data_IF_336094814066
#
_entry.id   IF_336094814066
#
_cell.length_a   1.000
_cell.length_b   1.000
_cell.length_c   1.000
_cell.angle_alpha   90.00
_cell.angle_beta   90.00
_cell.angle_gamma   90.00
#
_symmetry.space_group_name_H-M   'P 1'
#
loop_
_entity.id
_entity.type
_entity.pdbx_description
1 polymer ?
#
# COMPACT_ATOMS: atom_id res chain seq x y z
N UNK A 1 -12.65 13.16 4.98
CA UNK A 1 -11.60 13.17 4.82
C UNK A 1 -11.26 12.13 5.94
N UNK A 2 -10.64 10.63 5.52
CA UNK A 2 -10.51 9.78 6.47
C UNK A 2 -9.18 9.70 6.94
N UNK A 3 -8.51 9.08 7.83
CA UNK A 3 -7.08 8.90 7.94
C UNK A 3 -6.62 8.16 6.90
N UNK A 4 -5.51 9.24 6.36
CA UNK A 4 -4.47 8.54 5.34
C UNK A 4 -4.01 7.01 5.73
N UNK A 5 -3.76 5.77 5.17
CA UNK A 5 -2.92 4.44 5.39
C UNK A 5 -2.28 4.73 4.98
N UNK A 6 -0.50 4.36 5.58
CA UNK A 6 0.29 4.12 4.80
C UNK A 6 1.18 2.26 5.30
N UNK A 7 1.72 2.22 4.07
CA UNK A 7 2.07 0.94 4.10
C UNK A 7 3.68 1.64 3.87
N UNK A 8 4.87 0.10 4.17
CA UNK A 8 6.12 0.15 4.04
C UNK A 8 6.88 -0.68 4.53
N UNK A 9 7.91 -0.71 3.69
CA UNK A 9 8.67 -2.27 3.37
C UNK A 9 10.54 -1.89 3.73
N UNK A 10 10.79 -2.53 4.10
CA UNK A 10 13.16 -2.19 3.97
C UNK A 10 13.25 -2.96 3.08
N UNK A 11 14.11 -2.42 2.35
CA UNK A 11 14.53 -2.92 1.17
C UNK A 11 16.26 -3.21 1.42
N UNK A 12 16.78 -4.62 0.80
CA UNK A 12 17.94 -5.15 0.76
C UNK A 12 19.04 -4.09 0.90
N UNK A 13 18.92 -3.04 -0.08
CA UNK A 13 19.77 -1.77 0.01
C UNK A 13 19.74 -0.95 0.88
N UNK A 14 18.89 -1.14 1.93
CA UNK A 14 18.59 -0.28 3.27
C UNK A 14 17.64 1.04 2.85
N UNK A 15 17.31 1.22 1.45
CA UNK A 15 16.11 2.34 1.60
C UNK A 15 14.24 1.13 2.11
N UNK A 16 13.62 2.75 2.43
CA UNK A 16 12.34 1.99 2.71
C UNK A 16 11.75 2.63 1.34
N UNK A 17 10.68 1.22 1.18
CA UNK A 17 9.54 1.95 -0.01
C UNK A 17 8.27 2.22 0.69
N UNK A 18 7.91 2.79 0.67
CA UNK A 18 6.88 3.30 1.11
C UNK A 18 5.77 4.43 0.43
N UNK A 19 4.37 4.62 0.90
CA UNK A 19 3.49 5.24 0.27
C UNK A 19 2.40 4.81 0.85
N UNK A 20 1.06 5.58 -0.30
CA UNK A 20 -0.60 5.54 0.15
C UNK A 20 -0.66 4.09 0.09
N UNK A 21 -1.52 3.31 0.80
CA UNK A 21 -2.72 2.61 0.50
C UNK A 21 -3.46 2.29 1.28
N UNK A 22 -4.44 3.56 1.02
CA UNK A 22 -6.08 3.51 0.97
C UNK A 22 -6.39 4.95 2.01
N UNK A 23 -7.83 5.04 1.97
CA UNK A 23 -8.07 6.22 2.72
C UNK A 23 -8.89 5.38 3.69
N UNK A 24 -9.55 5.96 5.15
CA UNK A 24 -10.21 5.37 6.04
C UNK A 24 -9.70 4.60 7.15
N UNK A 25 -8.35 5.47 8.09
CA UNK A 25 -8.00 5.39 9.24
C UNK A 25 -8.61 4.38 10.09
N UNK A 26 -8.11 3.06 9.45
CA UNK A 26 -8.22 2.32 10.46
C UNK A 26 -7.52 1.19 9.87
N UNK A 27 -6.28 1.30 10.75
CA UNK A 27 -5.24 -0.17 11.04
C UNK A 27 -5.58 -1.56 10.49
N UNK A 28 -7.09 -1.62 11.19
CA UNK A 28 -7.62 -2.69 11.68
C UNK A 28 -8.48 -3.40 9.27
N UNK A 29 -8.89 -2.33 9.09
CA UNK A 29 -9.28 -2.83 7.43
C UNK A 29 -8.02 -2.74 6.86
N UNK A 30 -7.17 -1.91 6.64
CA UNK A 30 -5.92 -2.66 5.83
C UNK A 30 -4.99 -3.49 6.16
N UNK A 31 -4.73 -3.72 7.86
CA UNK A 31 -4.29 -5.15 8.14
C UNK A 31 -5.11 -5.83 7.90
N UNK A 32 -5.98 -6.26 8.53
CA UNK A 32 -7.21 -7.24 7.98
C UNK A 32 -6.85 -7.84 6.33
N UNK A 33 -7.19 -6.81 5.67
CA UNK A 33 -6.82 -7.63 3.92
C UNK A 33 -5.30 -7.80 3.88
N UNK A 34 -4.10 -7.45 4.42
CA UNK A 34 -3.17 -8.02 4.53
C UNK A 34 -2.80 -8.92 5.34
N UNK A 35 -3.77 -9.45 6.43
CA UNK A 35 -3.73 -10.53 6.89
C UNK A 35 -4.86 -11.57 6.34
N UNK A 36 -5.68 -11.34 5.30
CA UNK A 36 -5.94 -12.38 4.95
C UNK A 36 -5.86 -12.55 2.86
N UNK A 37 -5.19 -11.72 2.32
CA UNK A 37 -4.85 -12.11 1.46
C UNK A 37 -3.29 -11.73 0.96
N UNK A 38 -2.51 -11.25 1.36
CA UNK A 38 -0.88 -10.69 1.08
C UNK A 38 0.03 -11.90 2.72
N UNK A 39 -0.61 -13.37 2.15
CA UNK A 39 0.33 -13.94 3.47
C UNK A 39 2.15 -14.09 2.76
N UNK A 40 2.16 -14.61 1.53
CA UNK A 40 3.15 -14.84 0.68
C UNK A 40 4.16 -14.04 0.20
N UNK A 41 5.09 -13.84 0.61
CA UNK A 41 6.27 -12.93 -0.68
C UNK A 41 6.20 -12.30 -1.38
N UNK A 42 5.60 -13.25 -2.25
CA UNK A 42 5.18 -12.91 -3.80
C UNK A 42 4.07 -12.19 -4.16
N UNK A 43 2.94 -12.86 -3.20
CA UNK A 43 1.89 -11.71 -3.19
C UNK A 43 2.24 -10.07 -2.61
N UNK A 44 3.02 -9.71 -1.22
CA UNK A 44 3.56 -8.97 -1.06
C UNK A 44 4.65 -8.06 -2.56
N UNK A 45 5.28 -8.72 -3.14
CA UNK A 45 5.79 -8.00 -4.41
C UNK A 45 5.05 -7.53 -5.11
N UNK A 46 3.84 -8.29 -5.38
CA UNK A 46 2.60 -7.94 -6.67
C UNK A 46 2.32 -6.70 -5.53
N UNK A 47 2.01 -6.68 -4.30
CA UNK A 47 1.62 -5.71 -3.91
C UNK A 47 2.14 -4.05 -3.99
N UNK A 48 3.18 -4.21 -3.71
CA UNK A 48 4.35 -3.31 -4.29
C UNK A 48 4.30 -2.78 -5.54
N UNK A 49 4.45 -3.55 -6.62
CA UNK A 49 4.51 -3.59 -7.92
C UNK A 49 3.36 -3.10 -8.48
N UNK A 50 1.83 -2.54 -7.98
CA UNK A 50 1.00 -1.64 -7.71
C UNK A 50 1.09 -0.76 -7.69
N UNK A 51 2.38 -0.04 -7.27
CA UNK A 51 2.20 1.34 -6.85
C UNK A 51 1.34 1.84 -5.61
N UNK A 52 1.53 2.85 -5.48
CA UNK A 52 0.32 3.57 -4.62
C UNK A 52 -1.49 3.51 -4.68
N UNK A 53 -1.97 2.81 -3.69
CA UNK A 53 -3.57 2.38 -4.10
C UNK A 53 -4.16 3.68 -3.13
N UNK A 54 -5.59 3.64 -3.69
CA UNK A 54 -6.50 4.56 -2.31
C UNK A 54 -7.66 3.43 -2.06
N UNK A 55 -7.25 1.93 -2.44
CA UNK A 55 -7.51 0.98 -2.10
C UNK A 55 -6.96 -0.09 -2.21
N UNK A 56 -6.72 -1.26 -1.36
CA UNK A 56 -6.08 -2.24 -0.78
C UNK A 56 -6.99 -3.35 -2.07
N UNK A 57 -6.92 -4.08 -2.68
CA UNK A 57 -8.29 -5.21 -3.10
C UNK A 57 -7.21 -6.53 -2.95
N UNK A 58 -8.04 -7.51 -3.34
CA UNK A 58 -7.68 -8.65 -3.86
C UNK A 58 -6.71 -9.36 -4.47
N UNK A 59 -5.22 -10.18 -4.39
CA UNK A 59 -4.70 -10.10 -5.97
C UNK A 59 -5.50 -10.20 -6.57
N UNK A 60 -4.63 -9.69 -8.23
CA UNK A 60 -5.58 -9.78 -9.59
C UNK A 60 -6.79 -9.10 -9.51
N UNK A 61 -7.52 -8.34 -7.96
CA UNK A 61 -8.63 -7.70 -8.08
C UNK A 61 -8.56 -6.41 -9.30
N UNK A 62 -7.61 -5.51 -9.61
CA UNK A 62 -7.48 -4.72 -10.45
C UNK A 62 -8.49 -5.14 -12.42
N UNK A 63 -8.05 -6.21 -12.31
CA UNK A 63 -8.61 -6.99 -13.63
C UNK A 63 -9.91 -7.10 -13.92
N UNK A 64 -10.74 -6.24 -12.81
CA UNK A 64 -11.87 -7.04 -12.78
C UNK A 64 -12.83 -7.97 -12.33
N UNK A 65 -13.93 -8.28 -11.93
CA UNK A 65 -14.62 -9.72 -11.46
C UNK A 65 -15.06 -9.60 -9.95
N UNK A 66 -14.51 -8.45 -9.28
CA UNK A 66 -14.55 -8.41 -7.78
C UNK A 66 -15.49 -7.56 -7.70
N UNK A 67 -15.98 -7.17 -6.24
CA UNK A 67 -17.25 -6.24 -5.83
C UNK A 67 -15.82 -4.95 -5.70
N UNK A 68 -16.56 -4.07 -6.20
CA UNK A 68 -16.05 -2.70 -5.84
C UNK A 68 -14.97 -2.28 -4.21
N UNK A 69 -15.19 -2.89 -3.38
CA UNK A 69 -15.00 -3.15 -2.44
C UNK A 69 -13.70 -3.69 -1.78
N UNK A 70 -13.96 -4.82 -2.72
CA UNK A 70 -12.54 -5.81 -2.77
C UNK A 70 -11.78 -5.65 -3.90
N UNK A 71 -11.87 -4.47 -4.72
CA UNK A 71 -11.26 -4.31 -6.18
C UNK A 71 -10.07 -3.57 -5.42
N UNK A 72 -8.73 -3.49 -6.39
CA UNK A 72 -7.94 -2.56 -5.93
C UNK A 72 -8.18 -1.63 -6.73
N UNK A 73 -7.55 -0.08 -5.73
CA UNK A 73 -7.87 1.05 -6.87
C UNK A 73 -6.29 1.75 -6.82
N UNK A 74 -5.46 1.87 -7.83
CA UNK A 74 -4.30 1.78 -7.83
C UNK A 74 -4.33 3.34 -8.06
N UNK A 75 -3.64 3.88 -7.92
CA UNK A 75 -3.31 5.83 -8.03
C UNK A 75 -2.52 6.20 -9.64
N UNK A 76 -1.98 4.98 -9.70
CA UNK A 76 -1.35 5.21 -10.89
C UNK A 76 0.32 5.30 -10.53
N UNK A 77 0.23 5.99 -9.50
CA UNK A 77 1.91 6.74 -8.88
C UNK A 77 2.38 5.58 -8.10
N UNK A 78 3.93 5.72 -8.25
CA UNK A 78 4.76 4.97 -7.62
C UNK A 78 5.25 4.63 -6.31
N UNK A 79 5.71 3.53 -5.99
CA UNK A 79 6.39 4.57 -3.73
C UNK A 79 7.15 5.34 -4.62
N UNK A 80 7.33 5.89 -2.84
CA UNK A 80 8.24 6.45 -3.04
C UNK A 80 9.53 5.61 -2.22
N UNK A 81 11.19 6.16 -2.40
CA UNK A 81 11.92 5.58 -1.90
C UNK A 81 12.47 6.46 -0.84
N UNK A 82 13.11 6.46 0.41
CA UNK A 82 13.85 7.17 1.33
C UNK A 82 14.78 6.23 1.82
N UNK A 83 15.99 6.77 2.34
CA UNK A 83 16.55 6.34 3.57
C UNK A 83 16.69 6.67 4.96
N UNK A 84 15.93 7.68 5.03
CA UNK A 84 15.75 8.63 6.29
C UNK A 84 14.34 8.84 6.86
N UNK A 85 14.27 8.95 8.24
CA UNK A 85 12.75 9.40 9.17
C UNK A 85 12.43 10.82 8.45
N UNK A 86 13.77 11.94 8.35
CA UNK A 86 13.30 12.89 7.84
C UNK A 86 13.13 12.89 6.52
N UNK A 87 13.26 12.18 5.53
CA UNK A 87 12.76 12.12 4.14
C UNK A 87 12.04 11.58 3.73
N UNK A 88 10.97 10.30 4.82
CA UNK A 88 9.89 9.83 4.86
C UNK A 88 8.80 11.05 5.53
N UNK A 89 9.13 12.01 6.57
CA UNK A 89 7.83 12.11 7.01
C UNK A 89 8.37 14.11 6.21
N UNK A 90 9.21 14.02 5.58
CA UNK A 90 9.05 15.43 4.58
C UNK A 90 8.04 15.57 3.92
N UNK A 91 7.82 14.26 3.49
CA UNK A 91 6.87 13.63 1.78
C UNK A 91 5.61 13.61 2.73
N UNK A 92 5.13 13.34 3.63
CA UNK A 92 3.95 13.06 4.21
C UNK A 92 3.34 13.71 5.30
N UNK A 93 3.96 14.58 5.71
CA UNK A 93 3.50 15.84 6.86
C UNK A 93 3.10 17.17 5.43
N UNK A 94 3.78 17.51 4.34
CA UNK A 94 3.69 18.10 3.04
C UNK A 94 2.29 18.13 1.92
#
# INVERSE_FOLDING_TARGET
MGDASIIARLLANGHVQYGWSGNGGYFSMVGIRLLLWYQEPKNVEYLFSLGQTSLIGKIGSEKGGFNWYETHCPTGEPFWLANTERMIFSRIVL
#
